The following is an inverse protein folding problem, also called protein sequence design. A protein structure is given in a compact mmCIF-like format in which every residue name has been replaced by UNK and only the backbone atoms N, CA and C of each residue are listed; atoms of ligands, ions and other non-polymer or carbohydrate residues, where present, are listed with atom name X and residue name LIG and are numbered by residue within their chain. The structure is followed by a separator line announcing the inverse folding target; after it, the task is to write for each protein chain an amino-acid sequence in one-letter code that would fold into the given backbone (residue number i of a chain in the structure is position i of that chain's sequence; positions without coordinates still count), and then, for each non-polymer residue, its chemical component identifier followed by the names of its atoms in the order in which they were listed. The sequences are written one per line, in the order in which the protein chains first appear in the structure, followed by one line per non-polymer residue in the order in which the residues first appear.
data_IF_972131443314
#
_entry.id   IF_972131443314
#
_cell.length_a   1.000
_cell.length_b   1.000
_cell.length_c   1.000
_cell.angle_alpha   90.00
_cell.angle_beta   90.00
_cell.angle_gamma   90.00
#
_symmetry.space_group_name_H-M   'P 1'
#
loop_
_entity.id
_entity.type
_entity.pdbx_description
1 polymer ?
#
# COMPACT_ATOMS: atom_id res chain seq x y z
N UNK A 1 27.89 39.60 -55.73
CA UNK A 1 29.42 39.99 -54.88
C UNK A 1 29.06 39.26 -53.52
N UNK A 2 30.09 38.94 -52.91
CA UNK A 2 30.14 37.96 -51.27
C UNK A 2 29.84 36.74 -52.00
N UNK A 3 30.14 35.83 -51.99
CA UNK A 3 31.25 34.74 -52.01
C UNK A 3 30.81 33.49 -50.93
N UNK A 4 30.76 32.47 -51.09
CA UNK A 4 30.26 30.66 -50.38
C UNK A 4 31.85 30.58 -49.72
N UNK A 5 32.00 30.28 -48.29
CA UNK A 5 33.26 29.75 -48.04
C UNK A 5 32.93 28.24 -47.79
N UNK A 6 32.92 27.39 -48.90
CA UNK A 6 33.56 25.96 -48.43
C UNK A 6 34.70 25.83 -47.71
N UNK A 7 34.60 25.03 -46.77
CA UNK A 7 36.02 24.17 -45.94
C UNK A 7 35.68 22.59 -46.23
N UNK A 8 36.09 22.18 -47.10
CA UNK A 8 36.00 20.78 -47.29
C UNK A 8 37.85 20.14 -46.50
N UNK A 9 37.30 19.31 -45.12
CA UNK A 9 38.59 18.66 -45.00
C UNK A 9 38.40 17.00 -44.17
N UNK A 10 39.38 15.92 -45.27
CA UNK A 10 38.99 14.54 -45.60
C UNK A 10 39.11 13.71 -44.14
N UNK A 11 38.93 12.40 -44.14
CA UNK A 11 38.90 11.13 -43.07
C UNK A 11 40.43 10.98 -42.72
N UNK A 12 40.37 10.43 -41.91
CA UNK A 12 41.33 9.17 -41.15
C UNK A 12 41.26 8.20 -40.24
N UNK A 13 41.17 7.26 -39.97
CA UNK A 13 39.95 6.18 -38.94
C UNK A 13 40.81 5.85 -37.85
N UNK A 14 40.44 4.60 -37.35
CA UNK A 14 40.51 3.41 -36.22
C UNK A 14 40.30 4.14 -34.84
N UNK A 15 39.28 3.55 -33.91
CA UNK A 15 39.70 2.39 -33.17
C UNK A 15 38.03 2.28 -32.76
N UNK A 16 37.34 0.93 -33.42
CA UNK A 16 36.31 0.13 -32.74
C UNK A 16 36.43 0.05 -31.55
N UNK A 17 35.53 0.49 -30.42
CA UNK A 17 34.88 -0.22 -29.11
C UNK A 17 33.49 -0.22 -29.01
N UNK A 18 33.18 -1.61 -29.20
CA UNK A 18 32.11 -2.18 -28.77
C UNK A 18 31.12 -1.38 -27.67
N UNK A 19 30.13 -1.03 -28.61
CA UNK A 19 28.71 -0.82 -27.93
C UNK A 19 27.78 -1.30 -28.41
N UNK A 20 28.14 -2.81 -28.20
CA UNK A 20 26.86 -3.32 -28.19
C UNK A 20 26.74 -4.08 -26.62
N UNK A 21 25.49 -3.31 -25.85
CA UNK A 21 24.85 -3.69 -25.13
C UNK A 21 23.47 -3.38 -24.63
N UNK A 22 22.10 -4.10 -25.34
CA UNK A 22 20.87 -3.51 -25.50
C UNK A 22 20.33 -3.96 -23.90
N UNK A 23 19.51 -3.67 -23.50
CA UNK A 23 19.02 -3.42 -22.27
C UNK A 23 17.58 -2.88 -22.49
N UNK A 24 16.86 -3.41 -23.34
CA UNK A 24 15.71 -3.91 -22.89
C UNK A 24 14.60 -3.43 -21.90
N UNK A 25 13.61 -3.24 -22.55
CA UNK A 25 12.40 -2.48 -21.96
C UNK A 25 12.38 -3.33 -20.59
N UNK A 26 12.02 -2.36 -19.09
CA UNK A 26 11.66 -2.79 -17.91
C UNK A 26 10.60 -2.47 -17.84
N UNK A 27 9.79 -3.45 -18.40
CA UNK A 27 7.90 -3.46 -18.42
C UNK A 27 7.85 -4.24 -17.19
N UNK A 28 6.96 -3.12 -16.13
CA UNK A 28 6.39 -3.03 -14.77
C UNK A 28 5.48 -4.38 -14.86
N UNK A 29 5.05 -4.81 -13.70
CA UNK A 29 3.63 -5.89 -13.52
C UNK A 29 2.39 -5.20 -13.89
N UNK A 30 1.56 -5.82 -14.88
CA UNK A 30 0.13 -5.98 -14.58
C UNK A 30 -0.36 -6.30 -13.46
N UNK A 31 -1.51 -5.35 -12.84
CA UNK A 31 -1.96 -5.53 -11.71
C UNK A 31 -3.52 -6.12 -12.00
N UNK A 32 -4.42 -7.32 -12.04
CA UNK A 32 -3.75 -7.63 -9.96
C UNK A 32 -2.74 -8.72 -10.37
N UNK A 33 -2.22 -8.63 -9.00
CA UNK A 33 -1.12 -9.52 -8.33
C UNK A 33 -1.88 -10.43 -8.03
N UNK A 34 -1.44 -11.68 -8.65
CA UNK A 34 -1.97 -13.00 -8.26
C UNK A 34 -1.72 -13.94 -7.74
N UNK A 35 -2.31 -14.32 -6.43
CA UNK A 35 -2.13 -15.15 -5.30
C UNK A 35 -2.55 -16.81 -5.33
N UNK A 36 -1.90 -17.50 -4.96
CA UNK A 36 -1.49 -18.95 -4.92
C UNK A 36 -1.38 -19.22 -3.44
N UNK A 37 -2.64 -20.08 -3.08
CA UNK A 37 -2.45 -20.16 -1.17
C UNK A 37 -1.79 -19.49 -0.34
N UNK A 38 -1.74 -18.55 -0.70
CA UNK A 38 -1.28 -17.30 -0.06
C UNK A 38 -2.67 -17.28 1.32
N UNK A 39 -2.12 -17.08 2.94
CA UNK A 39 -2.50 -16.92 4.23
C UNK A 39 -4.10 -16.22 3.97
N UNK A 40 -5.50 -16.81 4.38
CA UNK A 40 -6.01 -15.75 4.83
C UNK A 40 -6.04 -14.08 5.30
N UNK A 41 -5.40 -13.99 6.39
CA UNK A 41 -4.42 -12.74 6.78
C UNK A 41 -4.01 -11.77 5.84
N UNK A 42 -2.91 -12.74 5.48
CA UNK A 42 -2.53 -11.98 4.55
C UNK A 42 -3.28 -11.31 3.15
N UNK A 43 -4.01 -12.16 2.51
CA UNK A 43 -4.91 -11.87 1.32
C UNK A 43 -5.96 -10.67 1.51
N UNK A 44 -6.26 -10.84 3.23
CA UNK A 44 -7.34 -9.71 3.41
C UNK A 44 -6.44 -8.78 3.30
N UNK A 45 -5.02 -8.40 4.59
CA UNK A 45 -4.22 -7.29 4.18
C UNK A 45 -4.06 -6.85 3.30
N UNK A 46 -3.96 -7.42 2.17
CA UNK A 46 -3.72 -7.07 0.79
C UNK A 46 -4.63 -6.20 0.08
N UNK A 47 -6.06 -6.80 0.65
CA UNK A 47 -7.06 -6.16 -0.12
C UNK A 47 -7.40 -4.87 1.05
N UNK A 48 -7.59 -5.11 2.09
CA UNK A 48 -7.73 -4.20 2.80
C UNK A 48 -6.94 -2.74 2.84
N UNK A 49 -5.70 -2.72 2.55
CA UNK A 49 -4.73 -1.51 2.24
C UNK A 49 -5.15 -1.05 0.34
N UNK A 50 -5.82 -1.79 -0.43
CA UNK A 50 -5.92 -1.64 -1.51
C UNK A 50 -5.51 -1.97 -2.23
N UNK A 51 -4.35 -3.04 -2.27
CA UNK A 51 -3.19 -3.50 -3.35
C UNK A 51 -4.25 -3.71 -3.93
N UNK A 52 -4.51 -4.04 -5.43
CA UNK A 52 -5.13 -4.86 -6.15
C UNK A 52 -4.54 -6.32 -6.70
N UNK A 53 -5.14 -7.31 -6.20
CA UNK A 53 -4.74 -8.31 -5.81
C UNK A 53 -6.21 -9.63 -6.44
N UNK A 54 -5.47 -11.05 -6.69
CA UNK A 54 -6.60 -11.74 -7.23
C UNK A 54 -6.20 -13.49 -7.22
N UNK A 55 -6.78 -14.03 -6.17
CA UNK A 55 -6.84 -15.37 -5.66
C UNK A 55 -7.18 -16.18 -7.11
N UNK A 56 -6.17 -16.62 -7.35
CA UNK A 56 -6.37 -18.22 -8.32
C UNK A 56 -7.00 -19.22 -7.70
N UNK A 57 -7.76 -19.84 -8.18
CA UNK A 57 -8.35 -20.93 -7.72
C UNK A 57 -7.36 -22.45 -8.09
N UNK A 58 -7.88 -23.26 -7.46
CA UNK A 58 -6.75 -24.04 -7.37
C UNK A 58 -6.19 -24.46 -8.22
N UNK A 59 -6.71 -24.57 -9.55
CA UNK A 59 -5.82 -25.00 -11.31
C UNK A 59 -5.42 -23.75 -11.43
N UNK A 60 -4.05 -23.78 -11.61
CA UNK A 60 -3.35 -22.80 -12.74
C UNK A 60 -4.38 -22.92 -14.34
N UNK A 61 -4.75 -23.32 -14.79
CA UNK A 61 -5.39 -23.86 -15.88
C UNK A 61 -6.18 -22.06 -16.68
N UNK A 62 -6.52 -21.29 -15.54
CA UNK A 62 -6.47 -19.71 -16.12
C UNK A 62 -5.30 -19.34 -16.59
N UNK A 63 -4.50 -20.17 -16.46
CA UNK A 63 -3.21 -19.31 -16.98
C UNK A 63 -2.96 -19.79 -18.34
N UNK A 64 -3.35 -20.99 -18.55
CA UNK A 64 -2.90 -21.72 -20.20
C UNK A 64 -3.90 -20.83 -21.24
N UNK A 65 -2.76 -20.15 -21.76
CA UNK A 65 -3.46 -19.25 -22.82
C UNK A 65 -2.52 -17.86 -22.30
N UNK A 66 -2.04 -17.56 -21.34
CA UNK A 66 -1.52 -16.54 -20.72
C UNK A 66 -0.27 -15.96 -22.32
N UNK A 67 -0.26 -15.12 -22.37
CA UNK A 67 0.61 -14.37 -23.55
C UNK A 67 1.71 -13.66 -22.56
N UNK A 68 2.75 -13.92 -22.61
CA UNK A 68 3.93 -13.69 -21.19
C UNK A 68 4.21 -11.99 -22.00
N UNK A 69 3.55 -11.68 -22.89
CA UNK A 69 4.18 -10.07 -23.17
C UNK A 69 3.60 -8.82 -22.16
N UNK A 70 2.86 -9.41 -20.48
CA UNK A 70 2.74 -7.89 -19.74
C UNK A 70 2.61 -8.93 -18.64
N UNK A 71 3.34 -8.29 -17.29
CA UNK A 71 3.56 -8.92 -16.29
C UNK A 71 2.50 -9.18 -15.02
N UNK A 72 2.40 -10.05 -15.05
CA UNK A 72 1.42 -10.66 -14.02
C UNK A 72 2.14 -11.20 -12.96
N UNK A 73 2.46 -10.90 -11.84
CA UNK A 73 3.54 -11.54 -10.41
C UNK A 73 2.33 -12.26 -9.49
N UNK A 74 3.30 -13.36 -9.45
CA UNK A 74 2.52 -14.51 -8.88
C UNK A 74 3.42 -14.50 -7.08
N UNK A 75 2.40 -14.33 -6.15
CA UNK A 75 3.09 -14.19 -4.55
C UNK A 75 2.35 -16.06 -4.14
N UNK A 76 3.26 -16.93 -4.09
CA UNK A 76 2.81 -18.16 -3.77
C UNK A 76 3.13 -18.18 -2.16
N UNK A 77 1.94 -18.70 -1.39
CA UNK A 77 2.14 -19.18 -0.03
C UNK A 77 2.77 -20.44 0.52
N UNK A 78 3.43 -20.27 1.37
CA UNK A 78 4.28 -21.08 2.14
C UNK A 78 4.08 -22.37 2.12
N UNK A 79 2.69 -22.68 2.08
CA UNK A 79 2.11 -23.81 2.23
C UNK A 79 1.50 -24.43 0.97
N UNK A 80 1.29 -24.15 -0.15
CA UNK A 80 0.96 -23.99 -1.25
C UNK A 80 1.78 -25.14 -2.11
N UNK A 81 1.64 -26.01 -2.53
CA UNK A 81 2.20 -26.74 -3.44
C UNK A 81 1.33 -26.86 -5.00
N UNK A 82 2.44 -27.13 -5.63
CA UNK A 82 2.05 -27.26 -7.36
C UNK A 82 2.10 -28.49 -7.85
N UNK A 83 1.13 -29.39 -8.33
CA UNK A 83 1.43 -30.23 -9.12
C UNK A 83 2.28 -29.87 -10.57
N UNK A 84 2.54 -31.34 -11.20
CA UNK A 84 3.96 -31.04 -12.03
C UNK A 84 3.46 -30.09 -13.40
N UNK A 85 1.63 -30.99 -13.51
CA UNK A 85 1.12 -30.06 -14.70
C UNK A 85 1.07 -28.47 -14.37
N UNK A 86 1.02 -28.19 -13.30
CA UNK A 86 1.07 -26.53 -12.77
C UNK A 86 2.50 -26.12 -12.78
N UNK A 87 3.78 -26.91 -12.50
CA UNK A 87 5.04 -26.46 -12.52
C UNK A 87 5.54 -26.26 -14.29
N UNK A 88 4.88 -27.19 -14.88
CA UNK A 88 5.46 -26.78 -16.48
C UNK A 88 4.54 -25.87 -17.10
N UNK A 89 3.07 -25.37 -16.36
CA UNK A 89 2.23 -24.07 -17.32
C UNK A 89 3.26 -23.13 -16.68
N UNK A 90 3.66 -22.82 -15.26
CA UNK A 90 4.61 -21.92 -14.71
C UNK A 90 6.20 -21.35 -15.67
N UNK A 91 6.51 -22.32 -15.69
CA UNK A 91 7.94 -22.53 -16.33
C UNK A 91 7.87 -22.39 -17.74
N UNK A 92 6.84 -22.69 -18.09
CA UNK A 92 6.35 -22.03 -19.85
C UNK A 92 5.32 -20.56 -19.86
N UNK A 93 4.88 -19.51 -18.90
CA UNK A 93 4.76 -18.42 -18.50
C UNK A 93 5.46 -17.75 -18.11
N UNK A 94 6.31 -18.00 -17.75
CA UNK A 94 7.80 -17.45 -17.26
C UNK A 94 7.26 -16.15 -16.52
N UNK A 95 6.38 -16.23 -15.65
CA UNK A 95 5.51 -15.35 -14.72
C UNK A 95 6.42 -15.16 -13.31
N UNK A 96 7.03 -14.08 -13.52
CA UNK A 96 7.83 -13.50 -11.85
C UNK A 96 6.86 -13.89 -10.68
N UNK A 97 7.82 -15.46 -9.94
CA UNK A 97 7.05 -15.58 -8.40
C UNK A 97 7.92 -14.93 -7.74
N UNK A 98 7.23 -14.36 -5.98
CA UNK A 98 7.53 -14.05 -5.18
C UNK A 98 6.81 -15.43 -4.27
N UNK A 99 8.01 -16.10 -3.77
CA UNK A 99 7.66 -17.05 -2.59
C UNK A 99 7.81 -16.32 -1.10
N UNK A 100 6.72 -16.56 -0.67
CA UNK A 100 6.45 -15.71 0.45
C UNK A 100 7.09 -16.21 1.66
N UNK A 101 7.58 -17.63 1.37
CA UNK A 101 7.78 -18.47 2.89
C UNK A 101 9.85 -17.77 2.75
N UNK A 102 10.08 -16.86 2.11
CA UNK A 102 11.48 -16.31 2.13
C UNK A 102 11.47 -15.15 3.61
N UNK A 103 9.94 -14.50 3.37
CA UNK A 103 10.14 -13.73 4.51
C UNK A 103 9.92 -14.26 6.17
N UNK A 104 9.54 -15.70 5.97
CA UNK A 104 9.51 -16.18 7.54
C UNK A 104 11.31 -16.96 7.43
N UNK A 105 11.91 -17.57 6.32
CA UNK A 105 13.37 -18.00 6.64
C UNK A 105 14.72 -17.16 6.32
N UNK A 106 15.61 -17.62 7.75
CA UNK A 106 16.85 -17.04 8.01
C UNK A 106 17.70 -16.44 6.30
N UNK A 107 17.44 -17.12 5.79
CA UNK A 107 18.45 -16.94 4.20
C UNK A 107 18.10 -15.97 3.59
N UNK A 108 15.86 -15.61 3.73
CA UNK A 108 15.76 -14.56 2.69
C UNK A 108 15.43 -15.13 1.29
N UNK A 109 15.78 -16.17 0.74
CA UNK A 109 15.34 -16.92 -0.33
C UNK A 109 14.50 -18.03 -0.15
N UNK A 110 13.55 -17.56 -1.45
CA UNK A 110 11.85 -18.24 -1.59
C UNK A 110 12.61 -19.79 -2.32
N UNK A 111 11.69 -20.86 -2.25
CA UNK A 111 11.26 -21.69 -3.41
C UNK A 111 11.65 -21.52 -4.66
N UNK A 112 12.31 -22.15 -5.40
CA UNK A 112 12.53 -22.04 -6.69
C UNK A 112 11.38 -23.19 -7.15
N UNK A 113 10.76 -22.76 -8.77
CA UNK A 113 10.00 -23.44 -9.11
C UNK A 113 9.90 -25.10 -8.88
N UNK A 114 10.98 -25.95 -9.53
CA UNK A 114 11.09 -27.23 -9.10
C UNK A 114 10.94 -27.34 -7.17
N UNK A 115 11.19 -26.80 -6.44
CA UNK A 115 10.70 -26.80 -5.12
C UNK A 115 9.23 -26.39 -4.75
N UNK A 116 8.44 -25.95 -5.57
CA UNK A 116 7.37 -25.50 -4.93
C UNK A 116 6.29 -26.85 -5.38
N UNK A 117 7.23 -27.90 -5.40
CA UNK A 117 5.70 -29.03 -5.72
C UNK A 117 6.30 -29.96 -3.88
N UNK A 118 6.72 -29.15 -3.78
CA UNK A 118 6.77 -29.52 -1.75
C UNK A 118 6.47 -28.37 -1.00
N UNK A 119 5.91 -28.23 0.30
CA UNK A 119 5.45 -27.26 1.17
C UNK A 119 6.72 -26.73 1.68
N UNK A 120 6.89 -25.46 2.18
CA UNK A 120 7.96 -25.23 2.83
C UNK A 120 8.05 -25.39 4.14
N UNK A 121 9.02 -25.45 4.93
CA UNK A 121 9.61 -25.82 6.13
C UNK A 121 9.70 -24.88 7.21
N UNK A 122 8.89 -23.66 6.79
CA UNK A 122 8.71 -22.27 7.39
C UNK A 122 7.25 -22.30 8.01
N UNK A 123 7.16 -21.52 9.04
CA UNK A 123 5.90 -20.95 8.89
C UNK A 123 4.55 -20.51 8.33
N UNK A 124 4.00 -20.29 8.57
CA UNK A 124 2.41 -19.69 7.55
C UNK A 124 2.51 -18.05 7.83
N UNK A 125 2.38 -17.31 6.69
CA UNK A 125 2.40 -16.15 6.80
C UNK A 125 1.81 -15.20 7.89
N UNK A 126 1.89 -14.13 8.16
CA UNK A 126 1.06 -13.31 8.98
C UNK A 126 1.36 -11.86 8.17
N UNK A 127 -0.18 -10.94 8.37
CA UNK A 127 -0.06 -9.90 7.71
C UNK A 127 0.76 -8.95 8.54
N UNK A 128 1.70 -8.15 8.57
CA UNK A 128 2.40 -6.97 9.62
C UNK A 128 2.56 -6.01 8.90
N UNK A 129 3.28 -5.05 9.63
CA UNK A 129 3.87 -3.93 8.85
C UNK A 129 5.21 -4.29 8.13
N UNK A 130 5.97 -5.11 8.80
CA UNK A 130 7.24 -5.76 7.81
C UNK A 130 7.34 -6.37 6.74
N UNK A 131 6.07 -7.17 6.84
CA UNK A 131 5.81 -7.90 5.84
C UNK A 131 5.71 -7.26 4.85
N UNK A 132 4.72 -6.17 5.15
CA UNK A 132 4.66 -5.16 3.54
C UNK A 132 5.80 -4.49 3.28
N UNK A 133 6.99 -3.89 4.14
CA UNK A 133 7.86 -3.51 3.47
C UNK A 133 8.72 -4.22 2.85
N UNK A 134 8.78 -5.76 3.48
CA UNK A 134 9.37 -6.69 2.78
C UNK A 134 8.64 -7.20 1.02
N UNK A 135 7.37 -7.22 1.38
CA UNK A 135 7.01 -7.45 -0.10
C UNK A 135 6.91 -6.03 -1.10
N UNK A 136 7.25 -4.94 -0.93
CA UNK A 136 7.05 -4.01 -1.66
C UNK A 136 8.56 -4.11 -1.91
N UNK A 137 9.37 -4.12 -1.20
CA UNK A 137 10.76 -4.07 -1.39
C UNK A 137 11.09 -5.11 -2.49
N UNK A 138 10.42 -6.74 -2.58
CA UNK A 138 10.99 -7.50 -3.48
C UNK A 138 9.62 -7.18 -4.61
N UNK A 139 8.72 -6.92 -4.62
CA UNK A 139 8.18 -6.58 -6.01
C UNK A 139 8.81 -5.47 -6.41
N UNK A 140 9.73 -4.48 -5.80
CA UNK A 140 10.33 -3.46 -6.67
C UNK A 140 11.34 -4.29 -7.21
N UNK A 141 12.19 -4.97 -6.34
CA UNK A 141 13.67 -5.99 -6.82
C UNK A 141 13.20 -7.02 -8.11
N UNK A 142 11.98 -7.54 -8.18
CA UNK A 142 11.69 -8.27 -9.45
C UNK A 142 11.20 -7.60 -10.51
N UNK A 143 11.57 -5.96 -10.43
CA UNK A 143 11.31 -4.93 -11.50
C UNK A 143 9.64 -4.51 -11.65
N UNK A 144 9.07 -4.58 -10.24
CA UNK A 144 7.50 -4.13 -10.55
C UNK A 144 7.77 -2.70 -9.47
N UNK A 145 6.54 -2.22 -10.08
CA UNK A 145 6.12 -1.23 -9.40
C UNK A 145 5.47 -1.93 -7.72
N UNK A 146 5.10 -0.80 -6.81
CA UNK A 146 3.78 -0.47 -5.57
C UNK A 146 2.65 0.44 -5.95
N UNK A 147 1.53 -0.40 -6.14
CA UNK A 147 0.49 1.04 -6.67
C UNK A 147 -0.70 0.38 -6.12
N UNK A 148 -1.26 1.11 -5.03
CA UNK A 148 -2.65 0.65 -4.60
C UNK A 148 -3.59 1.59 -4.64
N UNK A 149 -4.64 1.64 -3.85
CA UNK A 149 -5.71 2.95 -3.95
C UNK A 149 -5.45 3.54 -2.73
N UNK A 150 -5.35 4.69 -2.76
CA UNK A 150 -5.46 5.40 -1.67
C UNK A 150 -6.18 5.65 0.20
N UNK A 151 -5.42 5.70 0.52
CA UNK A 151 -6.29 5.60 2.03
C UNK A 151 -7.56 6.45 2.06
N UNK A 152 -7.25 7.65 1.31
CA UNK A 152 -8.32 9.23 1.33
C UNK A 152 -8.76 9.17 0.59
N UNK A 153 -9.68 10.06 0.02
CA UNK A 153 -10.02 10.34 -1.14
C UNK A 153 -9.05 11.53 -1.59
N UNK A 154 -8.68 11.67 -3.40
CA UNK A 154 -7.32 12.32 -3.61
C UNK A 154 -8.03 14.10 -3.22
N UNK A 155 -7.33 14.78 -3.03
CA UNK A 155 -6.32 14.99 -2.80
C UNK A 155 -5.38 14.67 -1.34
N UNK A 156 -6.32 14.65 -0.48
CA UNK A 156 -5.88 14.04 0.76
C UNK A 156 -4.73 12.93 0.93
N UNK A 157 -4.08 14.14 1.93
CA UNK A 157 -2.76 12.63 2.25
C UNK A 157 -3.00 12.15 4.08
N UNK A 158 -3.87 12.70 5.08
CA UNK A 158 -4.46 12.21 6.28
C UNK A 158 -5.54 12.67 6.32
N UNK A 159 -6.61 12.28 7.61
CA UNK A 159 -8.07 12.61 7.76
C UNK A 159 -7.70 13.22 9.45
N UNK A 160 -8.64 14.27 9.18
CA UNK A 160 -9.13 14.28 11.18
C UNK A 160 -10.13 14.73 10.82
N UNK A 161 -10.91 13.52 11.54
CA UNK A 161 -12.08 13.03 12.07
C UNK A 161 -13.01 14.14 13.52
N UNK A 162 -14.16 14.47 12.55
CA UNK A 162 -14.78 15.31 14.32
C UNK A 162 -16.37 14.40 14.19
N UNK A 163 -17.34 14.72 15.31
CA UNK A 163 -18.51 14.29 15.21
C UNK A 163 -18.75 13.09 15.44
N UNK A 164 -17.86 12.43 16.50
CA UNK A 164 -18.23 10.86 17.33
C UNK A 164 -19.52 10.61 17.37
N UNK A 165 -20.58 11.79 17.98
CA UNK A 165 -21.64 11.25 18.78
C UNK A 165 -22.54 10.96 17.57
N UNK A 166 -22.65 11.49 16.48
CA UNK A 166 -23.11 11.29 15.36
C UNK A 166 -23.28 9.98 14.87
N UNK A 167 -21.72 8.66 15.48
CA UNK A 167 -22.29 7.23 15.49
C UNK A 167 -23.28 6.55 16.34
N UNK A 168 -24.29 6.43 16.03
CA UNK A 168 -25.57 5.83 16.67
C UNK A 168 -25.30 4.97 17.48
N UNK A 169 -25.83 4.42 18.87
CA UNK A 169 -25.71 3.30 19.50
C UNK A 169 -24.76 1.87 19.06
N UNK A 170 -25.47 1.46 18.03
CA UNK A 170 -25.43 0.65 17.02
C UNK A 170 -24.12 0.71 16.40
N UNK A 171 -23.70 1.46 15.95
CA UNK A 171 -22.17 1.82 15.62
C UNK A 171 -21.06 1.43 16.81
N UNK A 172 -21.24 1.72 17.82
CA UNK A 172 -20.09 1.25 18.78
C UNK A 172 -20.64 0.13 19.60
N UNK A 173 -21.49 -0.56 19.52
CA UNK A 173 -21.42 -1.97 20.12
C UNK A 173 -21.02 -2.50 19.06
N UNK A 174 -21.08 -2.69 17.80
CA UNK A 174 -21.00 -3.58 16.63
C UNK A 174 -19.06 -3.29 16.25
N UNK A 175 -18.70 -2.31 16.79
CA UNK A 175 -17.15 -1.54 16.36
C UNK A 175 -16.22 -3.06 16.60
N UNK A 176 -16.35 -3.95 17.35
CA UNK A 176 -15.36 -5.31 17.86
C UNK A 176 -16.10 -6.31 16.75
N UNK A 177 -17.40 -6.06 16.37
CA UNK A 177 -17.69 -7.37 15.19
C UNK A 177 -17.56 -7.33 13.74
N UNK A 178 -18.04 -5.81 13.36
CA UNK A 178 -18.26 -4.96 11.91
C UNK A 178 -17.72 -3.51 12.05
N UNK A 179 -16.57 -3.23 12.46
CA UNK A 179 -16.24 -1.91 12.00
C UNK A 179 -15.65 -1.80 10.52
N UNK A 180 -15.91 -1.31 9.58
CA UNK A 180 -15.33 -1.45 8.29
C UNK A 180 -13.56 -1.22 8.27
N UNK A 181 -13.12 -0.58 9.36
CA UNK A 181 -11.71 -0.28 9.71
C UNK A 181 -11.48 -1.77 10.29
N UNK A 182 -9.73 -1.74 10.06
CA UNK A 182 -9.25 -2.76 10.07
C UNK A 182 -8.84 -3.16 11.86
N UNK A 183 -9.44 -1.73 13.02
CA UNK A 183 -8.93 -1.27 14.32
C UNK A 183 -9.91 -1.03 15.03
N UNK A 184 -9.45 -0.60 16.34
CA UNK A 184 -11.18 -0.22 17.06
C UNK A 184 -10.91 1.82 17.12
N UNK A 185 -11.73 2.17 17.08
CA UNK A 185 -11.91 3.54 17.21
C UNK A 185 -10.89 4.06 18.61
N UNK A 186 -10.79 3.36 19.35
CA UNK A 186 -9.59 4.03 20.55
C UNK A 186 -8.20 4.18 20.06
N UNK A 187 -7.80 3.76 18.54
CA UNK A 187 -6.53 3.82 18.33
C UNK A 187 -6.48 4.98 17.24
N UNK A 188 -7.57 5.13 16.60
CA UNK A 188 -7.67 6.56 16.04
C UNK A 188 -7.86 7.85 17.20
N UNK A 189 -8.24 7.35 18.33
CA UNK A 189 -8.42 8.87 19.15
C UNK A 189 -6.96 9.31 19.36
N UNK A 190 -6.61 10.89 19.23
CA UNK A 190 -5.90 11.47 19.91
C UNK A 190 -5.77 11.33 21.61
N UNK A 191 -4.75 10.85 22.21
CA UNK A 191 -4.79 10.87 23.50
C UNK A 191 -4.33 12.45 24.15
N UNK A 192 -3.37 13.17 23.55
CA UNK A 192 -3.31 14.52 23.74
C UNK A 192 -4.33 15.37 23.73
N UNK A 193 -5.26 14.91 23.16
CA UNK A 193 -7.15 15.84 22.66
C UNK A 193 -7.22 16.16 24.61
N UNK A 194 -7.30 14.71 24.61
CA UNK A 194 -7.97 14.53 26.61
C UNK A 194 -6.90 15.04 27.35
N UNK A 195 -5.93 14.91 27.33
CA UNK A 195 -5.05 16.31 28.07
C UNK A 195 -4.98 17.56 27.99
N UNK A 196 -5.17 17.91 26.77
CA UNK A 196 -5.67 19.42 26.76
C UNK A 196 -6.82 19.51 26.58
N UNK A 197 -7.80 18.65 27.30
CA UNK A 197 -9.01 19.29 27.74
C UNK A 197 -9.09 19.07 29.09
N UNK A 198 -8.30 18.38 29.72
CA UNK A 198 -7.94 18.31 31.15
C UNK A 198 -7.17 19.05 31.92
N UNK A 199 -6.44 19.98 30.92
CA UNK A 199 -5.65 20.83 31.54
C UNK A 199 -5.69 22.10 30.98
N UNK A 200 -5.73 22.21 29.93
CA UNK A 200 -5.49 23.37 28.71
C UNK A 200 -4.36 24.37 28.91
N UNK A 201 -3.63 24.36 28.83
CA UNK A 201 -1.90 24.79 28.87
C UNK A 201 -1.01 24.57 28.10
N UNK A 202 -0.31 25.77 28.04
CA UNK A 202 1.16 25.72 26.98
C UNK A 202 1.54 24.59 26.59
N UNK A 203 1.77 23.70 27.38
CA UNK A 203 2.74 22.36 26.75
C UNK A 203 1.66 21.19 26.74
N UNK A 204 0.43 21.40 26.77
CA UNK A 204 -0.48 20.32 26.39
C UNK A 204 -1.23 21.15 25.12
N UNK A 205 -1.46 21.64 25.22
CA UNK A 205 -1.66 23.13 23.74
C UNK A 205 -0.42 21.98 22.97
N UNK A 206 0.57 22.49 22.71
CA UNK A 206 2.42 21.90 21.91
C UNK A 206 1.99 20.80 21.96
N UNK A 207 1.93 20.09 22.79
CA UNK A 207 1.69 18.31 22.65
C UNK A 207 0.85 18.05 21.61
N UNK A 208 -0.54 18.54 21.81
CA UNK A 208 -1.66 18.26 21.15
C UNK A 208 -1.51 18.36 19.68
N UNK A 209 -0.91 19.68 18.68
CA UNK A 209 -0.61 20.21 18.27
C UNK A 209 0.70 19.66 17.38
N UNK A 210 1.70 19.53 17.94
CA UNK A 210 2.85 18.30 17.39
C UNK A 210 2.35 16.65 17.01
N UNK A 211 1.29 16.20 18.22
CA UNK A 211 1.13 14.59 17.63
C UNK A 211 -0.13 15.11 16.52
N UNK A 212 -0.77 15.59 16.10
CA UNK A 212 -1.82 16.12 15.02
C UNK A 212 -0.88 16.36 13.92
N UNK A 213 0.33 17.07 13.81
CA UNK A 213 1.13 17.24 12.64
C UNK A 213 2.37 15.83 12.55
N UNK A 214 2.26 15.23 13.54
CA UNK A 214 3.00 13.94 13.26
C UNK A 214 2.34 12.50 12.68
N UNK A 215 1.17 12.36 13.08
CA UNK A 215 0.05 11.33 12.59
C UNK A 215 -0.07 12.01 11.04
N UNK A 216 -0.28 13.11 11.07
CA UNK A 216 -0.25 13.63 9.64
C UNK A 216 0.87 13.76 8.30
N UNK A 217 1.93 13.66 8.68
CA UNK A 217 2.73 13.53 8.29
C UNK A 217 3.18 11.85 8.01
N UNK A 218 2.66 11.08 8.86
CA UNK A 218 2.63 9.01 8.56
C UNK A 218 1.64 8.76 8.21
N UNK A 219 0.33 9.81 7.80
CA UNK A 219 -0.91 9.60 6.83
C UNK A 219 -1.54 8.73 7.92
N UNK A 220 -1.93 8.84 9.14
CA UNK A 220 -2.61 8.37 9.88
C UNK A 220 -4.04 8.69 9.88
N UNK A 221 -5.25 8.48 10.06
CA UNK A 221 -5.99 9.16 10.57
C UNK A 221 -6.47 9.40 11.91
N UNK A 222 -6.48 10.62 12.43
CA UNK A 222 -6.79 11.14 13.51
C UNK A 222 -8.54 11.04 14.08
N UNK A 223 -8.96 10.45 14.95
CA UNK A 223 -10.42 11.35 15.38
C UNK A 223 -10.65 11.98 16.66
N UNK A 224 -11.08 13.46 16.69
CA UNK A 224 -10.88 13.86 18.12
C UNK A 224 -12.21 14.20 18.60
N UNK A 225 -12.50 12.95 19.64
CA UNK A 225 -13.68 12.53 20.56
C UNK A 225 -14.50 13.37 20.72
N UNK A 226 -13.94 15.19 21.29
CA UNK A 226 -14.66 16.25 21.91
C UNK A 226 -15.05 17.14 21.50
N UNK A 227 -14.20 17.15 20.04
CA UNK A 227 -14.95 18.25 18.81
C UNK A 227 -16.06 17.51 18.10
N UNK A 228 -17.49 18.18 18.30
CA UNK A 228 -18.80 18.06 17.61
C UNK A 228 -19.29 18.32 16.60
N UNK A 229 -18.42 19.63 16.19
CA UNK A 229 -18.55 20.24 15.06
C UNK A 229 -17.54 20.59 13.93
N UNK A 230 -17.81 21.15 13.06
CA UNK A 230 -16.39 21.83 11.92
C UNK A 230 -15.89 23.17 12.60
N UNK A 231 -17.06 23.92 13.50
CA UNK A 231 -17.03 25.30 13.81
C UNK A 231 -16.27 24.76 15.13
N UNK A 232 -16.24 23.83 16.06
CA UNK A 232 -15.29 23.54 16.76
C UNK A 232 -13.96 23.50 16.45
N UNK A 233 -13.87 22.50 15.79
CA UNK A 233 -12.25 22.49 15.38
C UNK A 233 -12.10 23.17 14.41
N UNK A 234 -12.54 23.82 14.18
CA UNK A 234 -11.86 25.64 14.08
C UNK A 234 -11.42 26.25 14.98
N UNK A 235 -12.58 26.37 15.70
CA UNK A 235 -11.62 26.97 17.67
C UNK A 235 -10.89 26.10 18.18
N UNK A 236 -10.42 25.12 17.72
CA UNK A 236 -9.39 24.21 18.34
C UNK A 236 -8.14 24.31 17.67
N UNK A 237 -8.19 24.58 16.25
CA UNK A 237 -6.92 25.11 15.71
C UNK A 237 -6.43 25.62 16.28
N UNK A 238 -7.21 26.88 15.97
CA UNK A 238 -6.96 28.47 16.91
C UNK A 238 -6.17 28.63 17.88
N UNK A 239 -7.12 27.90 19.03
CA UNK A 239 -6.47 27.89 20.48
C UNK A 239 -5.43 27.02 20.74
N UNK A 240 -4.83 25.98 19.92
CA UNK A 240 -3.64 25.04 19.95
C UNK A 240 -2.57 25.96 18.66
N UNK A 241 -2.93 27.19 18.40
CA UNK A 241 -2.17 27.94 17.35
C UNK A 241 -1.68 26.69 16.20
N UNK A 242 -2.14 25.72 15.79
CA UNK A 242 -2.14 25.06 14.26
C UNK A 242 -2.24 25.84 13.29
N UNK A 243 -0.99 26.25 12.67
CA UNK A 243 -1.37 26.94 11.15
C UNK A 243 -1.88 25.41 9.97
N UNK A 244 -3.10 25.85 9.07
CA UNK A 244 -3.04 24.50 8.36
C UNK A 244 -2.20 24.54 7.25
N UNK A 245 -1.19 25.56 7.19
CA UNK A 245 0.09 25.22 5.87
C UNK A 245 1.01 24.31 6.77
N UNK A 246 1.06 23.68 7.76
CA UNK A 246 1.09 22.33 7.94
C UNK A 246 0.85 21.26 8.05
N UNK A 247 -0.49 21.16 7.26
CA UNK A 247 -0.98 20.25 7.12
C UNK A 247 -2.28 20.22 5.87
N UNK A 248 -1.57 20.65 4.70
CA UNK A 248 -2.00 21.38 3.27
C UNK A 248 -3.04 20.60 2.78
N UNK A 249 -2.99 19.01 3.08
CA UNK A 249 -3.73 17.91 1.91
C UNK A 249 -4.24 16.89 3.48
N UNK A 250 -4.86 18.02 4.65
CA UNK A 250 -5.46 16.88 5.76
C UNK A 250 -6.96 17.36 4.64
N UNK A 251 -7.41 16.37 4.85
CA UNK A 251 -9.66 15.65 5.00
C UNK A 251 -9.62 15.96 6.03
N UNK A 252 -10.89 16.93 6.41
CA UNK A 252 -11.49 17.18 7.54
C UNK A 252 -13.25 16.71 7.59
N UNK A 253 -13.90 16.25 8.14
CA UNK A 253 -14.49 15.36 7.45
C UNK A 253 -15.34 14.92 8.99
N UNK A 254 -16.88 14.63 9.28
CA UNK A 254 -17.46 13.66 10.08
C UNK A 254 -16.66 12.03 10.28
N UNK A 255 -16.67 11.46 11.35
CA UNK A 255 -15.77 10.30 11.41
C UNK A 255 -16.98 9.03 10.82
N UNK A 256 -18.25 9.24 10.55
CA UNK A 256 -19.33 9.08 9.90
C UNK A 256 -18.84 8.56 8.37
N UNK A 257 -18.88 10.37 7.27
CA UNK A 257 -18.19 10.61 6.27
C UNK A 257 -17.21 9.58 5.96
N UNK A 258 -15.86 9.71 7.21
CA UNK A 258 -14.66 8.64 6.74
C UNK A 258 -14.84 7.34 6.88
N UNK A 259 -15.87 6.60 7.65
CA UNK A 259 -16.23 5.57 7.30
C UNK A 259 -16.77 4.79 6.30
N UNK A 260 -17.62 5.80 5.88
CA UNK A 260 -18.43 5.59 4.56
C UNK A 260 -17.29 5.63 3.50
N UNK A 261 -16.45 6.19 3.40
CA UNK A 261 -15.39 6.39 2.52
C UNK A 261 -14.77 5.11 2.28
N UNK A 262 -14.15 4.86 3.85
CA UNK A 262 -13.42 3.66 3.73
C UNK A 262 -14.30 2.03 3.69
N UNK A 263 -15.30 2.21 3.79
CA UNK A 263 -16.22 0.96 3.17
C UNK A 263 -16.31 1.13 1.69
N UNK A 264 -16.94 2.04 0.83
CA UNK A 264 -16.90 2.24 -0.10
C UNK A 264 -15.76 1.61 -0.90
N UNK A 265 -14.42 2.41 -0.52
CA UNK A 265 -12.92 2.05 -0.90
C UNK A 265 -12.60 0.27 -1.30
N UNK A 266 -13.30 -0.25 -0.23
CA UNK A 266 -12.97 -1.82 -0.49
C UNK A 266 -14.02 -2.44 -1.52
N UNK A 267 -15.03 -1.65 -1.93
CA UNK A 267 -15.75 -2.27 -3.06
C UNK A 267 -14.98 -1.94 -4.58
N UNK A 268 -14.10 -0.94 -4.94
CA UNK A 268 -13.39 -0.61 -5.98
C UNK A 268 -12.58 -2.23 -6.48
N UNK A 269 -12.97 -1.94 -7.76
CA UNK A 269 -12.27 -3.26 -8.93
C UNK A 269 -11.48 -2.01 -9.57
N UNK A 270 -10.26 -2.61 -9.21
CA UNK A 270 -8.87 -1.88 -9.99
C UNK A 270 -7.67 -2.70 -10.81
N UNK A 271 -7.81 -2.45 -11.97
CA UNK A 271 -6.67 -2.72 -13.04
C UNK A 271 -5.83 -2.10 -13.30
N UNK A 272 -4.53 -2.35 -13.71
CA UNK A 272 -3.01 -1.53 -13.51
C UNK A 272 -2.56 -2.57 -14.82
N UNK A 273 -2.44 -1.54 -15.96
CA UNK A 273 -1.49 -2.41 -17.03
C UNK A 273 -0.48 -1.08 -17.41
N UNK A 274 0.51 -2.05 -17.38
CA UNK A 274 1.81 -1.08 -17.81
C UNK A 274 1.86 -0.52 -19.26
N UNK A 275 1.97 1.08 -19.66
CA UNK A 275 2.42 1.23 -20.70
C UNK A 275 3.84 1.71 -21.16
N UNK A 276 4.55 1.66 -21.91
CA UNK A 276 5.78 2.52 -22.36
C UNK A 276 6.11 3.91 -22.03
N UNK A 277 5.15 4.37 -21.82
CA UNK A 277 5.39 6.03 -21.25
C UNK A 277 4.59 5.94 -19.76
N UNK A 278 4.22 5.07 -18.90
CA UNK A 278 3.11 5.14 -17.40
C UNK A 278 2.29 4.25 -17.61
N UNK A 279 1.00 4.31 -17.71
CA UNK A 279 0.07 3.39 -16.87
C UNK A 279 -1.64 3.51 -17.09
N UNK A 280 -2.00 2.25 -17.82
CA UNK A 280 -3.32 2.49 -17.79
C UNK A 280 -4.08 1.93 -16.83
N UNK A 281 -5.22 2.84 -16.07
CA UNK A 281 -5.86 1.85 -15.19
C UNK A 281 -7.07 2.38 -15.36
N UNK A 282 -7.72 1.05 -15.48
CA UNK A 282 -9.43 0.73 -15.38
C UNK A 282 -10.00 0.85 -13.74
N UNK A 283 -10.66 1.79 -13.23
CA UNK A 283 -11.57 1.19 -12.00
C UNK A 283 -13.05 1.45 -12.38
N UNK A 284 -13.69 0.40 -11.51
CA UNK A 284 -14.88 0.63 -11.47
C UNK A 284 -15.73 0.37 -9.98
N UNK A 285 -16.92 0.64 -9.74
CA UNK A 285 -17.64 1.19 -8.69
C UNK A 285 -18.06 2.31 -8.59
N UNK A 286 -18.96 2.47 -7.46
CA UNK A 286 -19.79 3.48 -7.24
C UNK A 286 -19.03 5.13 -6.32
N UNK A 287 -18.67 5.75 -7.15
CA UNK A 287 -17.59 7.03 -6.21
C UNK A 287 -18.10 7.40 -5.15
N UNK A 288 -19.73 7.40 -5.00
CA UNK A 288 -20.88 8.34 -3.99
C UNK A 288 -20.42 10.14 -3.89
N UNK A 289 -19.69 10.72 -4.70
CA UNK A 289 -19.43 11.53 -5.02
C UNK A 289 -17.35 12.39 -4.34
N UNK A 290 -17.21 10.99 -3.27
CA UNK A 290 -15.79 10.86 -3.28
C UNK A 290 -14.75 10.92 -4.94
N UNK A 291 -13.62 10.97 -4.53
CA UNK A 291 -12.57 11.71 -5.76
C UNK A 291 -11.47 9.84 -5.18
N UNK A 292 -11.65 8.77 -5.59
CA UNK A 292 -10.30 7.65 -5.58
C UNK A 292 -8.96 8.15 -6.10
N UNK A 293 -7.98 8.22 -5.17
CA UNK A 293 -6.56 8.35 -5.36
C UNK A 293 -5.76 7.17 -6.13
N UNK A 294 -4.92 6.88 -6.52
CA UNK A 294 -4.19 6.14 -7.05
C UNK A 294 -2.55 6.44 -6.16
N UNK A 295 -2.23 5.71 -5.37
CA UNK A 295 -0.88 5.74 -4.68
C UNK A 295 0.22 4.84 -5.33
N UNK A 296 1.39 5.64 -6.30
CA UNK A 296 2.44 4.95 -7.03
C UNK A 296 3.77 4.95 -5.72
N UNK A 297 4.65 3.98 -5.55
CA UNK A 297 5.48 4.17 -4.58
C UNK A 297 6.97 3.76 -5.85
N UNK A 298 8.01 4.62 -5.16
CA UNK A 298 9.23 4.04 -6.25
C UNK A 298 10.24 4.59 -5.03
N UNK A 299 10.91 3.28 -4.25
CA UNK A 299 11.54 3.45 -3.28
C UNK A 299 10.98 4.28 -1.83
N UNK A 300 11.47 5.16 -1.44
CA UNK A 300 11.07 5.94 -0.98
C UNK A 300 9.82 7.53 -1.11
N UNK A 301 9.68 7.57 -2.29
CA UNK A 301 8.88 8.86 -3.03
C UNK A 301 7.54 7.90 -3.43
N UNK A 302 6.79 8.76 -3.15
CA UNK A 302 5.21 8.56 -3.51
C UNK A 302 4.66 9.42 -4.42
N UNK A 303 3.51 9.22 -5.48
CA UNK A 303 2.66 9.67 -6.07
C UNK A 303 1.26 9.62 -5.94
N UNK A 304 0.21 10.53 -5.33
CA UNK A 304 -1.33 10.10 -5.26
C UNK A 304 -1.75 11.06 -6.80
N UNK A 305 -2.33 9.90 -7.84
CA UNK A 305 -3.05 10.55 -8.82
C UNK A 305 -4.64 10.71 -8.87
N UNK A 306 -5.41 11.55 -9.32
CA UNK A 306 -6.74 11.07 -8.99
C UNK A 306 -7.30 10.32 -9.68
N UNK A 307 -8.57 9.55 -10.03
CA UNK A 307 -8.75 8.07 -10.72
C UNK A 307 -10.31 8.92 -10.93
N UNK A 308 -10.99 8.62 -12.03
CA UNK A 308 -11.72 8.82 -13.00
C UNK A 308 -12.65 7.49 -12.95
N UNK A 309 -14.14 7.28 -13.11
CA UNK A 309 -14.25 6.51 -13.32
C UNK A 309 -14.13 5.73 -15.29
N UNK A 310 -14.01 4.33 -15.14
CA UNK A 310 -13.24 3.81 -16.31
C UNK A 310 -11.93 4.10 -16.71
N UNK A 311 -11.29 4.44 -17.61
CA UNK A 311 -10.07 4.33 -17.80
C UNK A 311 -9.26 5.42 -18.03
N UNK A 312 -8.15 5.46 -16.93
CA UNK A 312 -7.26 6.49 -17.02
C UNK A 312 -5.76 6.21 -17.46
N UNK A 313 -5.37 7.47 -18.05
CA UNK A 313 -3.77 7.21 -18.27
C UNK A 313 -3.09 8.06 -17.59
N UNK A 314 -1.69 7.34 -16.72
CA UNK A 314 -1.05 7.98 -15.59
C UNK A 314 0.21 7.79 -16.12
N UNK A 315 0.79 9.39 -16.77
CA UNK A 315 2.16 9.36 -17.73
C UNK A 315 3.45 9.54 -16.13
N UNK A 316 4.30 8.91 -16.63
CA UNK A 316 5.46 9.03 -15.80
C UNK A 316 6.12 10.16 -15.68
N UNK A 317 6.00 10.61 -16.69
CA UNK A 317 6.88 12.32 -16.60
C UNK A 317 5.92 13.32 -16.40
N UNK A 318 4.78 13.27 -16.33
CA UNK A 318 4.04 14.23 -15.52
C UNK A 318 3.63 13.98 -13.90
N UNK A 319 4.20 12.78 -13.66
CA UNK A 319 3.52 12.18 -12.34
C UNK A 319 4.80 12.52 -10.96
N UNK A 320 4.19 13.68 -10.03
CA UNK A 320 5.17 14.60 -9.18
C UNK A 320 5.02 13.44 -7.85
N UNK A 321 6.15 12.98 -7.84
CA UNK A 321 6.58 11.93 -6.92
C UNK A 321 6.98 13.10 -5.74
N UNK A 322 6.65 12.83 -4.16
CA UNK A 322 7.52 13.36 -3.36
C UNK A 322 7.81 12.57 -2.26
N UNK A 323 9.22 13.16 -1.59
CA UNK A 323 9.94 11.78 -0.56
C UNK A 323 8.75 11.86 0.59
N UNK A 324 8.80 10.43 1.04
CA UNK A 324 7.27 10.16 2.50
C UNK A 324 8.20 9.52 2.83
N UNK A 325 9.23 9.51 3.83
CA UNK A 325 10.17 8.88 4.41
C UNK A 325 9.35 8.53 5.76
N UNK A 326 8.37 9.52 6.48
CA UNK A 326 7.19 9.23 7.50
C UNK A 326 6.45 8.43 7.41
N UNK A 327 6.23 7.80 5.83
CA UNK A 327 5.23 7.15 5.39
C UNK A 327 5.14 6.15 5.26
N UNK A 328 4.09 4.48 6.25
CA UNK A 328 4.19 3.69 5.68
C UNK A 328 3.68 3.43 4.11
N UNK A 329 4.48 2.13 3.50
CA UNK A 329 4.03 2.41 2.29
C UNK A 329 2.35 1.25 1.75
N UNK A 330 2.07 0.45 2.84
CA UNK A 330 0.65 -0.11 3.03
C UNK A 330 -0.32 0.66 3.70
N UNK A 331 -0.17 1.84 3.99
CA UNK A 331 -0.50 3.33 4.39
C UNK A 331 -1.02 2.66 5.98
N UNK A 332 -2.17 3.97 6.52
CA UNK A 332 -2.41 3.19 8.08
C UNK A 332 -3.01 1.85 8.59
N UNK A 333 -3.35 1.26 7.51
CA UNK A 333 -4.23 -0.19 7.66
C UNK A 333 -2.50 -1.55 8.19
N UNK A 334 -1.00 -0.89 7.40
CA UNK A 334 -0.18 -1.67 7.63
C UNK A 334 0.74 -0.96 8.96
N UNK A 335 0.47 0.22 9.57
CA UNK A 335 0.51 0.72 10.83
C UNK A 335 0.09 -0.20 12.24
N UNK A 336 -1.01 -0.89 11.70
CA UNK A 336 -2.32 -1.43 12.89
C UNK A 336 -2.25 -3.16 12.61
N UNK A 337 -1.51 -3.68 11.29
CA UNK A 337 -1.55 -4.85 10.86
C UNK A 337 -0.20 -5.48 12.06
N UNK A 338 -0.76 -6.40 13.30
CA UNK A 338 -0.10 -6.32 14.48
C UNK A 338 -0.75 -5.91 15.43
N UNK A 339 -1.18 -4.94 15.53
CA UNK A 339 -1.88 -4.67 17.13
C UNK A 339 -3.80 -5.57 17.33
N UNK A 340 -4.08 -5.81 16.31
CA UNK A 340 -5.42 -7.20 16.39
C UNK A 340 -5.20 -8.33 16.02
N UNK A 341 -4.12 -8.25 15.36
CA UNK A 341 -2.94 -9.97 15.36
C UNK A 341 -2.73 -10.28 16.36
N UNK A 342 -2.59 -9.85 17.28
CA UNK A 342 -1.29 -9.92 19.11
C UNK A 342 -2.61 -11.10 19.68
N UNK A 343 -3.85 -11.48 19.60
CA UNK A 343 -4.94 -12.30 19.90
C UNK A 343 -4.86 -13.87 19.86
N UNK A 344 -3.33 -13.94 19.48
CA UNK A 344 -2.42 -15.45 19.31
C UNK A 344 -0.66 -14.68 19.93
N UNK A 345 -0.53 -15.74 21.02
CA UNK A 345 0.97 -15.17 22.28
C UNK A 345 1.47 -16.37 21.12
N UNK A 346 2.68 -16.02 20.77
CA UNK A 346 4.00 -16.84 21.40
C UNK A 346 4.10 -18.18 21.72
N UNK A 347 4.61 -18.83 20.48
CA UNK A 347 5.35 -20.36 20.81
C UNK A 347 5.55 -21.01 22.16
N UNK A 348 4.77 -21.89 22.76
CA UNK A 348 4.18 -22.38 24.10
C UNK A 348 5.97 -23.26 24.45
N UNK A 349 7.14 -23.17 23.94
CA UNK A 349 7.79 -23.91 24.16
C UNK A 349 9.14 -23.33 24.60
N UNK A 350 9.09 -22.01 24.79
CA UNK A 350 10.26 -21.47 25.73
C UNK A 350 10.18 -21.29 27.00
N UNK A 351 8.91 -21.39 27.89
CA UNK A 351 8.41 -21.21 29.10
C UNK A 351 8.81 -22.61 30.14
N UNK A 352 9.30 -23.81 29.82
CA UNK A 352 9.62 -24.58 30.31
C UNK A 352 11.54 -24.62 30.49
N UNK A 353 12.13 -23.88 29.89
CA UNK A 353 13.07 -23.69 30.21
C UNK A 353 13.73 -22.75 31.39
N UNK A 354 12.91 -21.57 31.59
CA UNK A 354 13.39 -20.77 33.16
C UNK A 354 12.52 -21.21 34.59
N UNK A 355 11.39 -21.95 34.08
CA UNK A 355 11.19 -22.33 35.22
C UNK A 355 12.01 -23.59 36.01
N UNK A 356 13.28 -24.13 35.66
CA UNK A 356 13.69 -24.90 36.29
C UNK A 356 14.97 -24.87 36.25
N UNK A 357 15.53 -23.37 36.49
CA UNK A 357 17.18 -23.25 37.03
C UNK A 357 16.36 -21.81 38.74
#
# INVERSE_FOLDING_TARGET
MLEEIQIIQQPVPFLTKIIETMSVSRHLPDYPILLAGVSTPVVKGLCEMGLPVTELQDDLAQLLGYQSTRWNLLLVGSQKCFNEQDLQTLSRCRIPIIDLAEFNNKTGTGRTIPELAKKANTGVEQFNSQFVVQLKTRIQQSGGAWIRLGDYPYPYQGVICYDESALGNDFREFSNVMSPLPVSLELLHCKSEAEWQAASNSETQRKLRIDLVSRYRQGLPVSLSTVSSRGELTQLFQDIHLDRKQMSLVWVTSLDTFFRWWKLRSEFSVSINRLSTGWETIISGNFEGFSPGLQIWRSQHSATVALNRGVNEIRDDLTAFSNNSGRHPGGFTAHWAGVSSSLIPFDFKNFAAAAAS
#
